data_IF_823454379722
#
_entry.id   IF_823454379722
#
_cell.length_a   1.000
_cell.length_b   1.000
_cell.length_c   1.000
_cell.angle_alpha   90.00
_cell.angle_beta   90.00
_cell.angle_gamma   90.00
#
_symmetry.space_group_name_H-M   'P 1'
#
loop_
_entity.id
_entity.type
_entity.pdbx_description
1 polymer ?
#
# COMPACT_ATOMS: atom_id res chain seq x y z
N UNK A 1 12.12 -13.77 -19.89
CA UNK A 1 12.04 -12.45 -20.18
C UNK A 1 13.13 -11.99 -18.61
N UNK A 2 14.15 -11.98 -19.24
CA UNK A 2 14.69 -11.09 -17.81
C UNK A 2 14.56 -9.83 -17.95
N UNK A 3 13.51 -9.65 -16.48
CA UNK A 3 12.92 -8.49 -16.05
C UNK A 3 14.09 -7.34 -16.14
N UNK A 4 14.26 -6.25 -17.14
CA UNK A 4 15.58 -5.27 -16.88
C UNK A 4 14.91 -4.53 -15.83
N UNK A 5 15.70 -4.41 -14.67
CA UNK A 5 15.36 -4.10 -13.29
C UNK A 5 15.88 -2.39 -13.86
N UNK A 6 15.03 -1.60 -13.14
CA UNK A 6 15.02 -0.06 -13.15
C UNK A 6 16.76 0.37 -12.45
N UNK A 7 17.83 0.96 -13.67
CA UNK A 7 18.84 1.09 -12.55
C UNK A 7 18.60 2.31 -12.10
N UNK A 8 18.59 1.98 -10.59
CA UNK A 8 18.42 3.64 -9.87
C UNK A 8 19.81 4.15 -9.64
N UNK A 9 19.62 5.75 -9.68
CA UNK A 9 21.18 6.58 -9.04
C UNK A 9 21.62 6.37 -7.70
N UNK A 10 22.69 6.76 -7.40
CA UNK A 10 22.91 6.48 -6.41
C UNK A 10 22.01 6.92 -4.99
N UNK A 11 21.57 6.21 -3.52
CA UNK A 11 20.63 6.62 -2.76
C UNK A 11 20.71 7.05 -2.23
N UNK A 12 22.13 8.11 -2.23
CA UNK A 12 22.24 9.41 -1.64
C UNK A 12 22.14 10.62 -2.12
N UNK A 13 21.99 10.35 -3.83
CA UNK A 13 21.76 11.56 -5.22
C UNK A 13 20.98 12.16 -4.80
N UNK A 14 20.59 13.58 -5.36
CA UNK A 14 19.08 14.09 -5.31
C UNK A 14 18.34 12.91 -6.45
N UNK A 15 18.84 12.72 -7.50
CA UNK A 15 18.33 11.32 -8.22
C UNK A 15 17.66 10.64 -7.72
N UNK A 16 18.58 10.23 -7.26
CA UNK A 16 18.38 8.49 -6.44
C UNK A 16 17.45 8.65 -5.16
N UNK A 17 17.17 9.33 -4.38
CA UNK A 17 16.33 10.02 -3.25
C UNK A 17 14.87 10.38 -4.09
N UNK A 18 14.49 10.90 -4.96
CA UNK A 18 13.70 11.22 -5.84
C UNK A 18 13.20 9.76 -6.14
N UNK A 19 13.75 8.84 -6.73
CA UNK A 19 13.69 7.77 -7.64
C UNK A 19 12.97 6.47 -6.71
N UNK A 20 13.24 6.65 -5.17
CA UNK A 20 12.92 5.85 -4.11
C UNK A 20 11.42 6.74 -3.36
N UNK A 21 10.89 7.76 -3.89
CA UNK A 21 9.93 8.28 -2.97
C UNK A 21 10.36 8.39 -1.67
N UNK A 22 11.36 8.78 -1.47
CA UNK A 22 12.27 9.33 -0.35
C UNK A 22 11.97 10.77 0.22
N UNK A 23 11.54 11.41 1.29
CA UNK A 23 11.12 12.35 2.33
C UNK A 23 12.31 13.23 1.82
N UNK A 24 13.33 12.50 2.44
CA UNK A 24 14.58 13.41 2.05
C UNK A 24 15.03 14.08 0.77
N UNK A 25 14.60 13.27 -0.45
CA UNK A 25 14.64 14.06 -2.40
C UNK A 25 13.73 15.04 -1.54
N UNK A 26 12.70 15.03 -1.37
CA UNK A 26 11.55 16.17 -1.16
C UNK A 26 12.26 17.40 -0.61
N UNK A 27 12.93 17.06 0.42
CA UNK A 27 13.56 18.33 1.35
C UNK A 27 14.36 18.75 0.68
N UNK A 28 15.44 17.97 -0.51
CA UNK A 28 16.63 18.66 -1.18
C UNK A 28 16.24 19.12 -2.06
N UNK A 29 15.15 18.95 -2.81
CA UNK A 29 14.37 19.37 -4.22
C UNK A 29 14.05 21.09 -3.70
N UNK A 30 13.61 21.24 -2.29
CA UNK A 30 13.07 22.07 -2.11
C UNK A 30 13.84 23.41 -1.98
N UNK A 31 15.29 23.11 -2.01
CA UNK A 31 16.26 23.65 -1.96
C UNK A 31 17.09 24.42 -2.73
N UNK A 32 16.72 23.89 -4.71
CA UNK A 32 17.06 23.96 -5.89
C UNK A 32 15.93 23.54 -6.61
N UNK A 33 14.72 23.81 -6.45
CA UNK A 33 13.72 23.61 -7.55
C UNK A 33 13.98 23.59 -8.69
N UNK A 34 14.82 24.45 -9.53
CA UNK A 34 15.02 24.47 -10.66
C UNK A 34 16.39 23.29 -10.80
N UNK A 35 17.41 22.73 -10.36
CA UNK A 35 18.03 21.95 -10.77
C UNK A 35 16.96 20.59 -10.28
N UNK A 36 15.99 20.68 -9.66
CA UNK A 36 15.07 19.05 -9.28
C UNK A 36 14.24 18.86 -10.30
N UNK A 37 13.44 19.81 -10.89
CA UNK A 37 12.92 20.00 -12.06
C UNK A 37 12.76 18.56 -12.97
N UNK A 38 14.24 18.57 -13.25
CA UNK A 38 14.21 17.26 -14.35
C UNK A 38 13.95 16.14 -13.42
N UNK A 39 14.62 15.61 -12.69
CA UNK A 39 14.63 14.51 -12.41
C UNK A 39 13.43 13.97 -11.84
N UNK A 40 12.46 15.03 -11.29
CA UNK A 40 10.84 15.05 -10.75
C UNK A 40 10.32 14.71 -11.98
N UNK A 41 9.91 15.21 -13.46
CA UNK A 41 9.43 14.97 -14.44
C UNK A 41 9.81 13.55 -15.19
N UNK A 42 11.55 13.14 -14.81
CA UNK A 42 11.99 12.01 -15.26
C UNK A 42 11.38 10.89 -14.37
N UNK A 43 10.84 11.05 -13.56
CA UNK A 43 10.61 9.99 -12.20
C UNK A 43 9.28 9.46 -12.67
N UNK A 44 8.16 10.75 -13.28
CA UNK A 44 7.05 11.26 -13.21
C UNK A 44 6.89 9.85 -14.71
N UNK A 45 7.82 10.77 -15.98
CA UNK A 45 7.54 9.65 -17.00
C UNK A 45 8.09 8.46 -17.51
N UNK A 46 9.67 8.04 -16.62
CA UNK A 46 9.45 6.51 -16.17
C UNK A 46 9.08 5.44 -15.37
N UNK A 47 8.96 4.51 -15.68
CA UNK A 47 8.41 3.71 -14.59
C UNK A 47 9.87 3.56 -13.95
N UNK A 48 10.08 3.57 -12.46
CA UNK A 48 10.68 3.60 -11.80
C UNK A 48 10.42 2.82 -10.42
N UNK A 49 9.42 2.52 -10.39
CA UNK A 49 8.63 1.68 -9.51
C UNK A 49 9.43 0.45 -9.42
N UNK A 50 9.60 -0.39 -8.46
CA UNK A 50 10.74 -1.61 -8.36
C UNK A 50 9.12 -2.25 -8.73
N UNK A 51 8.16 -2.59 -8.05
CA UNK A 51 6.39 -3.38 -8.01
C UNK A 51 5.77 -1.73 -8.17
N UNK A 52 4.93 -2.13 -9.52
CA UNK A 52 3.96 -0.55 -9.68
C UNK A 52 2.88 -1.24 -9.28
N UNK A 53 2.54 -2.68 -8.57
CA UNK A 53 1.64 -2.70 -8.31
C UNK A 53 1.23 -2.63 -6.41
N UNK A 54 2.31 -2.30 -6.12
CA UNK A 54 2.17 -2.00 -4.80
C UNK A 54 2.80 -0.70 -3.98
N UNK A 55 3.31 -0.26 -5.03
CA UNK A 55 4.19 1.46 -4.97
C UNK A 55 3.95 2.69 -4.79
N UNK A 56 3.07 3.52 -3.79
CA UNK A 56 2.18 4.90 -4.24
C UNK A 56 2.91 5.92 -4.31
N UNK A 57 3.14 6.14 -5.95
CA UNK A 57 4.51 7.03 -6.13
C UNK A 57 3.11 8.24 -6.70
N UNK A 58 2.10 8.34 -6.97
CA UNK A 58 1.56 9.37 -7.42
C UNK A 58 1.40 10.55 -6.44
N UNK A 59 1.21 10.18 -5.07
CA UNK A 59 0.94 11.24 -4.15
C UNK A 59 2.32 12.32 -3.67
N UNK A 60 3.71 11.14 -3.76
CA UNK A 60 4.91 11.51 -3.83
C UNK A 60 4.88 12.73 -5.00
N UNK A 61 4.84 12.58 -6.14
CA UNK A 61 5.22 13.09 -7.25
C UNK A 61 4.30 14.52 -7.27
N UNK A 62 2.74 14.25 -7.07
CA UNK A 62 1.95 14.93 -6.99
C UNK A 62 2.62 16.28 -5.88
N UNK A 63 3.06 15.70 -5.00
CA UNK A 63 3.59 16.93 -3.90
C UNK A 63 4.45 17.29 -4.27
N UNK A 64 5.64 16.84 -4.72
CA UNK A 64 6.78 17.43 -5.94
C UNK A 64 6.42 18.37 -6.86
N UNK A 65 5.52 18.02 -7.27
CA UNK A 65 5.02 19.44 -8.65
C UNK A 65 4.50 20.61 -7.76
N UNK A 66 3.65 20.56 -6.67
CA UNK A 66 2.95 20.90 -6.28
C UNK A 66 4.00 22.43 -5.56
N UNK A 67 5.05 21.63 -5.03
CA UNK A 67 5.49 22.24 -3.49
C UNK A 67 6.55 22.44 -4.28
N UNK A 68 7.27 22.38 -5.46
CA UNK A 68 8.71 22.66 -6.12
C UNK A 68 7.56 23.94 -7.54
N UNK A 69 6.48 24.56 -6.97
CA UNK A 69 5.64 25.05 -7.96
C UNK A 69 5.72 24.89 -9.76
N UNK A 70 6.25 23.34 -10.17
CA UNK A 70 6.58 23.28 -11.53
C UNK A 70 5.42 23.08 -12.31
N UNK A 71 5.61 24.12 -13.45
CA UNK A 71 4.66 23.80 -14.56
C UNK A 71 3.91 22.43 -14.79
N UNK A 72 2.61 22.90 -15.49
CA UNK A 72 1.76 21.13 -15.77
C UNK A 72 1.70 20.98 -17.31
N UNK A 73 2.61 21.88 -17.97
CA UNK A 73 2.74 22.03 -19.54
C UNK A 73 3.68 20.29 -19.96
N UNK A 74 4.29 19.50 -19.09
CA UNK A 74 5.25 18.29 -19.95
C UNK A 74 4.29 17.16 -18.93
N UNK A 75 3.12 17.29 -17.59
CA UNK A 75 2.30 16.19 -17.61
C UNK A 75 0.95 16.00 -18.94
N UNK A 76 0.89 17.29 -19.13
CA UNK A 76 0.23 17.63 -19.86
C UNK A 76 0.08 16.88 -21.20
N UNK A 77 1.30 17.02 -22.02
CA UNK A 77 1.56 16.36 -23.09
C UNK A 77 2.10 14.91 -22.52
N UNK A 78 2.36 14.58 -21.69
CA UNK A 78 2.56 13.04 -21.41
C UNK A 78 1.96 12.00 -21.25
N UNK A 79 0.05 13.06 -21.45
CA UNK A 79 -1.16 12.27 -21.50
C UNK A 79 -1.10 11.74 -23.35
N UNK A 80 -0.46 12.41 -23.78
CA UNK A 80 -0.51 11.99 -25.80
C UNK A 80 0.17 10.72 -25.99
N UNK A 81 1.26 10.59 -24.88
CA UNK A 81 2.39 9.57 -24.93
C UNK A 81 1.19 7.89 -24.75
N UNK A 82 2.18 7.06 -24.78
CA UNK A 82 1.88 5.76 -24.56
C UNK A 82 1.19 5.78 -23.87
N UNK A 83 0.22 4.44 -23.46
CA UNK A 83 -0.78 4.06 -22.28
C UNK A 83 -0.12 4.28 -21.23
N UNK A 84 0.96 3.49 -20.42
CA UNK A 84 1.48 3.75 -19.62
C UNK A 84 2.07 4.81 -18.99
N UNK A 85 2.67 5.83 -20.05
CA UNK A 85 2.74 7.18 -19.51
C UNK A 85 2.05 8.21 -19.36
N UNK A 86 0.52 8.18 -20.06
CA UNK A 86 -0.58 8.32 -19.64
C UNK A 86 -1.22 8.51 -18.00
N UNK A 87 -1.27 7.01 -18.17
CA UNK A 87 -1.63 6.77 -16.58
C UNK A 87 -0.84 7.35 -15.61
N UNK A 88 0.54 7.19 -15.52
CA UNK A 88 1.65 8.13 -14.79
C UNK A 88 1.13 9.24 -14.59
N UNK A 89 1.30 9.99 -15.62
CA UNK A 89 0.69 11.76 -15.60
C UNK A 89 -0.46 12.04 -15.24
N UNK A 90 -1.70 10.91 -15.64
CA UNK A 90 -3.17 10.95 -15.28
C UNK A 90 -3.15 11.07 -13.76
N UNK A 91 -2.79 10.04 -12.98
CA UNK A 91 -2.52 9.71 -11.78
C UNK A 91 -2.28 11.29 -10.82
N UNK A 92 -1.15 11.81 -11.43
CA UNK A 92 -0.35 12.94 -10.65
C UNK A 92 -1.32 14.24 -11.11
N UNK A 93 -2.33 14.27 -12.25
CA UNK A 93 -2.81 15.16 -12.24
C UNK A 93 -4.21 15.52 -11.61
N UNK A 94 -4.52 14.09 -11.13
CA UNK A 94 -5.85 13.89 -10.61
C UNK A 94 -5.76 14.24 -9.05
N UNK A 95 -4.68 14.02 -8.42
CA UNK A 95 -4.34 14.75 -7.08
C UNK A 95 -3.87 16.06 -7.09
N UNK A 96 -3.37 16.45 -8.47
CA UNK A 96 -3.19 18.21 -7.97
C UNK A 96 -4.73 18.67 -8.27
N UNK A 97 -5.71 18.26 -9.02
CA UNK A 97 -6.92 19.00 -9.41
C UNK A 97 -7.87 18.89 -7.94
N UNK A 98 -7.42 17.29 -6.95
CA UNK A 98 -8.00 18.03 -5.64
C UNK A 98 -7.03 18.61 -4.54
N UNK A 99 -5.90 18.67 -4.58
CA UNK A 99 -4.82 19.91 -4.54
C UNK A 99 -5.18 21.54 -4.53
N UNK A 100 -6.46 21.72 -5.97
CA UNK A 100 -7.10 23.25 -6.11
C UNK A 100 -7.00 23.09 -7.22
N UNK A 101 -5.72 22.38 -8.16
CA UNK A 101 -5.15 22.41 -9.58
C UNK A 101 -6.27 22.50 -10.70
N UNK A 102 -6.79 23.88 -11.26
CA UNK A 102 -7.94 23.89 -12.34
C UNK A 102 -7.31 23.98 -13.63
N UNK A 103 -6.02 24.22 -13.66
CA UNK A 103 -4.80 23.52 -14.64
C UNK A 103 -5.00 22.14 -15.07
N UNK A 104 -5.04 20.95 -13.91
CA UNK A 104 -4.95 19.73 -13.74
C UNK A 104 -6.55 19.01 -14.19
N UNK A 105 -7.31 19.51 -13.32
CA UNK A 105 -8.76 19.35 -13.53
C UNK A 105 -9.12 19.23 -14.85
N UNK A 106 -8.95 20.60 -15.31
CA UNK A 106 -9.45 20.74 -17.19
C UNK A 106 -8.73 20.13 -18.23
N UNK A 107 -7.22 20.03 -17.67
CA UNK A 107 -6.60 18.90 -18.63
C UNK A 107 -6.88 17.66 -18.64
N UNK A 108 -7.64 16.88 -17.93
CA UNK A 108 -7.79 15.72 -17.60
C UNK A 108 -9.47 15.55 -18.41
N UNK A 109 -10.40 16.98 -18.04
CA UNK A 109 -11.58 17.13 -18.71
C UNK A 109 -11.43 16.93 -19.67
N UNK A 110 -10.54 17.70 -20.13
CA UNK A 110 -9.96 17.90 -22.16
C UNK A 110 -9.76 16.45 -22.40
N UNK A 111 -8.78 15.65 -21.60
CA UNK A 111 -8.07 14.45 -22.19
C UNK A 111 -9.68 13.20 -22.35
N UNK A 112 -10.48 13.51 -21.70
CA UNK A 112 -11.70 12.75 -21.48
C UNK A 112 -12.43 13.14 -23.07
N UNK A 113 -12.32 14.09 -23.37
CA UNK A 113 -13.08 15.22 -24.36
C UNK A 113 -12.85 14.23 -25.94
N UNK A 114 -10.99 14.20 -25.91
CA UNK A 114 -10.14 13.96 -27.31
C UNK A 114 -9.54 12.68 -26.94
N UNK A 115 -8.81 12.23 -25.86
CA UNK A 115 -7.86 11.23 -25.72
C UNK A 115 -8.06 9.67 -26.14
N UNK A 116 -7.26 8.89 -26.45
CA UNK A 116 -7.49 7.51 -26.44
C UNK A 116 -8.06 6.84 -25.78
N UNK A 117 -7.34 6.78 -24.15
CA UNK A 117 -7.73 6.13 -22.95
C UNK A 117 -8.63 6.66 -22.18
N UNK A 118 -9.59 7.73 -22.65
CA UNK A 118 -10.72 8.26 -21.94
C UNK A 118 -11.72 7.86 -21.15
N UNK A 119 -11.75 6.02 -21.50
CA UNK A 119 -12.70 5.68 -20.36
C UNK A 119 -12.14 4.89 -19.13
N UNK A 120 -10.77 4.91 -18.89
CA UNK A 120 -9.71 4.84 -18.05
C UNK A 120 -9.61 6.00 -16.96
N UNK A 121 -9.64 7.15 -17.83
CA UNK A 121 -9.51 8.30 -17.37
C UNK A 121 -10.71 8.64 -16.44
N UNK A 122 -12.07 8.65 -17.23
CA UNK A 122 -12.79 9.08 -16.82
C UNK A 122 -13.35 7.91 -15.40
N UNK A 123 -13.75 6.33 -15.90
CA UNK A 123 -13.36 5.74 -14.46
C UNK A 123 -12.92 6.61 -13.15
N UNK A 124 -11.19 6.74 -12.87
CA UNK A 124 -10.25 7.28 -12.42
C UNK A 124 -10.76 8.35 -11.56
N UNK A 125 -11.09 9.25 -12.25
CA UNK A 125 -11.88 10.84 -11.76
C UNK A 125 -13.23 10.77 -10.52
N UNK A 126 -13.68 9.64 -11.97
CA UNK A 126 -15.48 9.33 -10.95
C UNK A 126 -15.41 8.57 -9.71
N UNK A 127 -13.71 7.67 -9.52
CA UNK A 127 -13.43 7.28 -8.34
C UNK A 127 -12.96 7.92 -7.42
N UNK A 128 -12.41 9.14 -7.69
CA UNK A 128 -11.81 10.09 -6.87
C UNK A 128 -11.94 11.58 -7.01
N UNK A 129 -13.06 12.26 -7.62
CA UNK A 129 -13.46 13.38 -7.34
C UNK A 129 -14.69 13.30 -7.06
N UNK A 130 -15.09 15.01 -6.20
CA UNK A 130 -16.49 15.02 -6.47
C UNK A 130 -17.26 14.99 -7.47
N UNK A 131 -18.42 14.41 -7.53
CA UNK A 131 -19.30 14.34 -8.71
C UNK A 131 -19.34 15.44 -9.76
N UNK A 132 -19.64 16.61 -9.07
CA UNK A 132 -20.00 17.77 -9.39
C UNK A 132 -19.23 18.41 -10.35
N UNK A 133 -17.89 17.72 -10.47
CA UNK A 133 -16.41 17.68 -11.33
C UNK A 133 -16.30 17.44 -12.75
N UNK A 134 -17.53 16.67 -13.11
CA UNK A 134 -17.05 15.33 -13.78
C UNK A 134 -18.67 14.55 -14.67
N UNK A 135 -19.71 14.89 -13.59
CA UNK A 135 -21.40 14.01 -14.11
C UNK A 135 -21.86 14.80 -15.78
N UNK A 136 -20.88 15.94 -15.88
CA UNK A 136 -21.53 16.91 -17.41
C UNK A 136 -20.72 16.43 -18.32
N UNK A 137 -19.79 15.37 -17.99
CA UNK A 137 -19.18 14.48 -19.15
C UNK A 137 -20.02 13.54 -19.42
N UNK A 138 -21.10 13.41 -19.12
CA UNK A 138 -22.17 11.82 -19.47
C UNK A 138 -22.05 12.44 -20.99
N UNK A 139 -23.03 13.48 -21.40
CA UNK A 139 -23.10 13.73 -22.79
C UNK A 139 -21.97 13.16 -24.12
N UNK A 140 -20.57 13.66 -23.30
CA UNK A 140 -19.41 13.29 -24.15
C UNK A 140 -19.11 12.00 -24.08
N UNK A 141 -19.04 11.17 -22.69
CA UNK A 141 -19.30 9.92 -22.55
C UNK A 141 -19.99 8.79 -23.51
N UNK A 142 -21.50 9.18 -23.74
CA UNK A 142 -22.33 8.65 -24.38
C UNK A 142 -22.23 8.74 -25.82
N UNK A 143 -21.77 10.10 -26.65
CA UNK A 143 -20.95 9.86 -27.48
C UNK A 143 -20.04 9.18 -28.06
N UNK A 144 -18.68 9.36 -27.05
CA UNK A 144 -17.83 8.60 -27.75
C UNK A 144 -18.12 7.07 -27.58
N UNK A 145 -19.07 6.27 -26.83
CA UNK A 145 -19.54 5.35 -26.88
C UNK A 145 -19.75 4.70 -28.53
N UNK A 146 -20.32 5.59 -29.19
CA UNK A 146 -20.73 5.24 -30.43
C UNK A 146 -19.93 4.31 -31.09
N UNK A 147 -19.57 3.25 -31.23
CA UNK A 147 -18.46 2.68 -32.19
C UNK A 147 -17.24 2.14 -31.01
N UNK A 148 -17.01 2.15 -29.86
CA UNK A 148 -16.53 1.20 -29.17
C UNK A 148 -16.53 -0.16 -29.00
N UNK A 149 -15.50 -1.19 -29.03
CA UNK A 149 -15.85 -2.63 -29.08
C UNK A 149 -16.51 -2.81 -27.89
N UNK A 150 -15.80 -2.34 -27.03
CA UNK A 150 -15.12 -3.06 -25.30
C UNK A 150 -16.10 -2.43 -25.01
N UNK A 151 -17.56 -3.03 -23.81
CA UNK A 151 -17.83 -2.32 -22.88
C UNK A 151 -17.75 -1.80 -21.49
N UNK A 152 -17.98 -0.78 -20.79
CA UNK A 152 -17.06 -0.23 -19.33
C UNK A 152 -17.17 -1.56 -18.30
N UNK A 153 -16.44 -2.18 -17.39
CA UNK A 153 -16.71 -2.80 -16.33
C UNK A 153 -17.26 -2.07 -15.02
N UNK A 154 -16.46 -1.03 -14.94
CA UNK A 154 -16.75 -0.27 -13.47
C UNK A 154 -18.41 0.51 -13.87
N UNK A 155 -18.97 0.26 -12.17
CA UNK A 155 -20.33 0.62 -11.90
C UNK A 155 -20.79 2.28 -12.19
N UNK A 156 -20.38 2.87 -11.07
CA UNK A 156 -19.83 4.63 -11.36
C UNK A 156 -18.51 4.18 -12.82
N UNK A 157 -18.67 5.53 -13.68
CA UNK A 157 -19.54 6.50 -14.02
C UNK A 157 -20.77 6.25 -14.88
N UNK A 158 -20.63 5.24 -15.23
CA UNK A 158 -21.52 4.29 -16.17
C UNK A 158 -23.05 4.33 -15.85
N UNK A 159 -23.02 3.72 -14.85
CA UNK A 159 -24.52 3.66 -14.40
C UNK A 159 -25.36 4.95 -14.60
N UNK A 160 -24.53 6.26 -13.64
CA UNK A 160 -25.23 7.50 -13.92
C UNK A 160 -25.40 8.40 -15.08
N UNK A 161 -24.20 7.56 -16.63
CA UNK A 161 -24.07 8.05 -17.75
C UNK A 161 -25.58 7.82 -18.47
N UNK A 162 -26.00 6.38 -17.99
CA UNK A 162 -27.13 5.52 -18.81
C UNK A 162 -26.57 4.60 -19.84
N UNK A 163 -25.23 4.40 -19.47
CA UNK A 163 -24.28 3.78 -20.06
C UNK A 163 -24.41 2.27 -20.18
N UNK A 164 -24.83 1.27 -20.86
CA UNK A 164 -24.67 -0.38 -20.51
C UNK A 164 -23.08 -0.82 -20.45
N UNK A 165 -23.32 -1.36 -19.12
CA UNK A 165 -21.84 -2.41 -18.98
C UNK A 165 -22.13 -3.43 -19.31
N UNK A 166 -20.53 -4.31 -19.18
CA UNK A 166 -20.54 -5.67 -19.65
C UNK A 166 -20.80 -6.87 -18.96
N UNK A 167 -21.89 -7.68 -18.96
CA UNK A 167 -22.88 -8.86 -18.68
C UNK A 167 -21.86 -9.25 -17.93
N UNK A 168 -20.57 -9.60 -17.96
CA UNK A 168 -19.94 -10.30 -16.76
C UNK A 168 -19.72 -9.85 -15.79
N UNK A 169 -19.15 -8.35 -15.63
CA UNK A 169 -19.23 -7.25 -14.85
C UNK A 169 -20.38 -7.18 -14.02
N UNK A 170 -21.40 -7.64 -14.84
CA UNK A 170 -22.65 -7.61 -13.60
C UNK A 170 -22.99 -8.47 -12.72
N UNK A 171 -21.96 -9.86 -13.03
CA UNK A 171 -22.23 -11.14 -12.38
C UNK A 171 -21.14 -11.12 -11.58
N UNK A 172 -20.30 -10.37 -11.11
CA UNK A 172 -19.02 -10.32 -10.46
C UNK A 172 -19.43 -9.78 -9.52
N UNK A 173 -20.51 -8.77 -9.50
CA UNK A 173 -20.82 -7.75 -8.07
C UNK A 173 -21.51 -9.36 -7.56
N UNK A 174 -20.45 -9.64 -6.22
CA UNK A 174 -21.03 -10.79 -5.67
C UNK A 174 -22.11 -10.43 -4.62
N UNK A 175 -22.83 -11.40 -5.20
CA UNK A 175 -24.55 -11.71 -4.11
C UNK A 175 -23.90 -11.56 -2.75
N UNK A 176 -24.38 -10.46 -1.96
CA UNK A 176 -24.48 -9.79 -0.51
C UNK A 176 -24.72 -11.05 0.27
N UNK A 177 -24.01 -11.95 0.63
CA UNK A 177 -24.27 -12.95 1.78
C UNK A 177 -24.80 -12.76 2.90
N UNK A 178 -24.66 -11.30 3.69
CA UNK A 178 -25.43 -11.04 4.40
C UNK A 178 -23.94 -11.19 6.01
N UNK A 179 -23.46 -11.96 5.55
CA UNK A 179 -21.96 -12.64 6.77
C UNK A 179 -21.22 -11.20 7.19
N UNK A 180 -21.18 -10.20 6.23
CA UNK A 180 -20.49 -8.88 7.05
C UNK A 180 -21.55 -8.17 7.94
N UNK A 181 -23.02 -8.65 8.59
CA UNK A 181 -24.27 -7.90 8.95
C UNK A 181 -23.84 -8.99 10.28
N UNK A 182 -23.01 -10.37 10.40
CA UNK A 182 -22.86 -11.42 11.42
C UNK A 182 -21.69 -10.31 12.60
N UNK A 183 -22.03 -10.90 13.67
CA UNK A 183 -20.74 -10.19 14.59
C UNK A 183 -19.71 -11.43 14.95
N UNK A 184 -18.69 -11.24 15.48
CA UNK A 184 -17.53 -11.96 15.45
C UNK A 184 -18.15 -13.64 16.31
N UNK A 185 -18.58 -13.61 17.36
CA UNK A 185 -18.86 -14.48 17.53
C UNK A 185 -20.26 -15.75 16.93
N UNK A 186 -21.14 -15.09 16.24
CA UNK A 186 -22.11 -15.75 14.81
C UNK A 186 -20.61 -16.34 13.82
N UNK A 187 -19.96 -15.51 13.76
CA UNK A 187 -19.08 -16.02 12.61
C UNK A 187 -18.33 -17.13 13.06
N UNK A 188 -18.00 -17.01 14.18
CA UNK A 188 -17.27 -18.63 14.49
C UNK A 188 -17.97 -19.87 14.87
N UNK A 189 -19.31 -19.40 15.33
CA UNK A 189 -20.58 -20.62 15.36
C UNK A 189 -20.69 -21.12 14.08
N UNK A 190 -21.32 -20.12 13.57
CA UNK A 190 -21.20 -20.62 11.82
C UNK A 190 -20.26 -21.33 11.35
N UNK A 191 -18.57 -20.97 11.21
CA UNK A 191 -17.68 -22.23 11.09
C UNK A 191 -17.49 -23.54 11.97
N UNK A 192 -17.83 -23.62 13.21
CA UNK A 192 -18.22 -24.47 14.08
C UNK A 192 -19.15 -25.41 13.65
N UNK A 193 -19.97 -24.97 13.08
CA UNK A 193 -21.21 -25.37 13.04
C UNK A 193 -21.10 -26.94 11.70
N UNK A 194 -21.79 -28.15 12.55
CA UNK A 194 -21.72 -29.36 11.45
C UNK A 194 -22.69 -28.82 9.87
N UNK A 195 -21.95 -29.08 9.05
CA UNK A 195 -22.30 -29.18 7.68
C UNK A 195 -22.51 -27.82 6.97
N UNK A 196 -22.07 -26.51 7.35
CA UNK A 196 -21.94 -25.48 6.70
C UNK A 196 -21.42 -25.84 5.92
N UNK A 197 -21.49 -25.24 4.77
CA UNK A 197 -21.33 -25.18 3.04
C UNK A 197 -19.45 -24.68 3.03
N UNK A 198 -18.88 -24.94 1.88
CA UNK A 198 -17.81 -24.47 1.60
C UNK A 198 -18.10 -22.93 1.56
N UNK A 199 -18.75 -22.38 0.87
CA UNK A 199 -19.13 -20.79 0.23
C UNK A 199 -19.66 -20.09 1.62
N UNK A 200 -19.83 -20.79 2.86
CA UNK A 200 -20.57 -20.07 3.84
C UNK A 200 -18.80 -20.00 4.25
N UNK A 201 -18.14 -20.86 4.90
CA UNK A 201 -16.92 -20.79 5.57
C UNK A 201 -16.26 -19.97 4.65
N UNK A 202 -15.96 -19.65 3.33
CA UNK A 202 -14.90 -18.88 2.85
C UNK A 202 -15.36 -17.61 3.16
N UNK A 203 -17.08 -17.44 3.03
CA UNK A 203 -17.61 -15.89 3.02
C UNK A 203 -17.27 -15.45 5.02
N UNK A 204 -17.63 -16.58 5.91
CA UNK A 204 -17.59 -15.70 7.15
C UNK A 204 -16.15 -15.93 7.30
N UNK A 205 -15.37 -16.42 7.11
CA UNK A 205 -13.47 -16.13 6.84
C UNK A 205 -13.03 -14.87 6.70
N UNK A 206 -13.92 -14.32 5.35
CA UNK A 206 -13.93 -12.92 5.09
C UNK A 206 -13.72 -11.94 5.30
N UNK A 207 -15.23 -12.28 6.15
CA UNK A 207 -15.47 -11.12 7.03
C UNK A 207 -15.09 -11.06 8.34
N UNK A 208 -14.40 -12.11 9.01
CA UNK A 208 -13.44 -12.21 10.07
C UNK A 208 -12.04 -11.50 9.86
N UNK A 209 -11.30 -12.26 8.70
CA UNK A 209 -9.94 -11.54 8.40
C UNK A 209 -9.77 -9.65 8.87
N UNK A 210 -10.82 -8.75 8.29
CA UNK A 210 -10.48 -7.44 8.70
C UNK A 210 -10.78 -7.06 10.40
N UNK A 211 -11.23 -8.04 10.79
CA UNK A 211 -11.46 -7.95 12.24
C UNK A 211 -10.53 -8.13 13.40
N UNK A 212 -9.11 -8.14 12.84
CA UNK A 212 -8.24 -8.47 14.00
C UNK A 212 -7.88 -10.02 14.07
N UNK A 213 -7.33 -10.50 15.02
CA UNK A 213 -6.78 -11.78 15.75
C UNK A 213 -8.16 -12.18 16.36
N UNK A 214 -8.47 -13.33 15.74
CA UNK A 214 -9.53 -14.21 16.19
C UNK A 214 -9.29 -15.82 16.85
N UNK A 215 -8.70 -15.76 17.82
CA UNK A 215 -8.05 -16.62 19.12
C UNK A 215 -9.01 -17.65 18.91
N UNK A 216 -10.39 -17.51 18.76
CA UNK A 216 -11.10 -19.08 18.78
C UNK A 216 -11.45 -19.37 17.09
N UNK A 217 -10.58 -19.29 16.04
CA UNK A 217 -10.27 -19.46 15.10
C UNK A 217 -9.28 -20.36 15.14
N UNK A 218 -8.33 -20.55 16.36
CA UNK A 218 -7.51 -21.42 16.64
C UNK A 218 -8.08 -23.38 16.47
N UNK A 219 -8.91 -23.34 17.06
CA UNK A 219 -9.54 -24.64 17.00
C UNK A 219 -10.07 -25.05 16.22
N UNK A 220 -10.23 -24.44 15.23
CA UNK A 220 -11.47 -24.63 13.89
C UNK A 220 -10.60 -24.37 12.57
N UNK A 221 -8.81 -24.06 13.00
CA UNK A 221 -8.23 -24.18 11.52
C UNK A 221 -8.21 -25.44 10.87
N UNK A 222 -7.66 -26.40 11.91
CA UNK A 222 -8.47 -27.90 11.21
C UNK A 222 -8.82 -28.64 10.51
N UNK A 223 -10.35 -27.83 11.09
CA UNK A 223 -12.12 -27.43 9.87
C UNK A 223 -11.61 -27.55 8.21
N UNK A 224 -11.05 -26.18 8.42
CA UNK A 224 -10.89 -25.35 7.21
C UNK A 224 -10.24 -25.84 5.85
N UNK A 225 -10.31 -27.34 5.45
CA UNK A 225 -9.60 -28.36 4.21
C UNK A 225 -11.00 -28.46 3.31
N UNK A 226 -10.27 -27.97 1.79
CA UNK A 226 -11.07 -28.44 0.89
C UNK A 226 -11.79 -29.73 1.31
N UNK A 227 -12.66 -30.57 0.38
CA UNK A 227 -13.28 -31.28 0.42
C UNK A 227 -12.54 -32.90 0.80
N UNK A 228 -11.50 -32.56 -0.39
CA UNK A 228 -10.42 -33.66 -0.89
C UNK A 228 -9.15 -33.81 0.50
N UNK A 229 -9.48 -32.99 1.22
CA UNK A 229 -8.63 -32.76 2.33
C UNK A 229 -7.34 -32.01 2.18
N UNK A 230 -7.09 -32.11 0.69
CA UNK A 230 -5.38 -31.96 0.38
C UNK A 230 -5.05 -29.93 0.24
N UNK A 231 -5.68 -29.31 0.37
CA UNK A 231 -5.54 -27.79 0.23
C UNK A 231 -6.67 -27.33 2.05
N UNK A 232 -6.00 -25.88 2.15
CA UNK A 232 -6.67 -25.20 2.74
C UNK A 232 -7.52 -24.10 2.04
N UNK A 233 -9.06 -23.86 2.64
CA UNK A 233 -9.49 -22.96 2.00
C UNK A 233 -9.05 -21.62 1.63
N UNK A 234 -9.53 -20.69 0.35
CA UNK A 234 -8.35 -19.96 0.25
C UNK A 234 -8.44 -18.98 1.24
N UNK A 235 -9.15 -18.19 2.40
CA UNK A 235 -9.24 -17.35 2.86
C UNK A 235 -8.15 -17.95 4.75
N UNK A 236 -8.16 -18.97 4.55
CA UNK A 236 -7.38 -19.85 6.03
C UNK A 236 -5.92 -18.95 6.67
N UNK A 237 -5.19 -19.12 5.16
CA UNK A 237 -3.80 -18.55 5.22
C UNK A 237 -3.91 -17.02 5.74
N UNK A 238 -4.50 -16.16 5.11
CA UNK A 238 -4.91 -14.81 5.59
C UNK A 238 -4.94 -14.64 7.15
N UNK A 239 -6.08 -15.62 7.50
CA UNK A 239 -6.73 -15.43 9.10
C UNK A 239 -5.95 -16.00 9.80
N UNK A 240 -5.53 -17.19 9.82
CA UNK A 240 -3.87 -17.60 10.36
C UNK A 240 -3.31 -16.51 10.20
N UNK A 241 -2.40 -15.82 9.21
CA UNK A 241 -1.09 -14.67 9.34
C UNK A 241 -1.72 -13.54 10.31
N UNK A 242 -3.39 -13.39 10.85
CA UNK A 242 -3.75 -12.71 11.72
C UNK A 242 -3.89 -12.68 12.87
N UNK A 243 -3.68 -13.90 13.33
CA UNK A 243 -3.45 -14.52 14.13
C UNK A 243 -2.05 -14.39 15.21
N UNK A 244 -1.12 -13.99 14.42
CA UNK A 244 0.14 -13.78 14.57
C UNK A 244 0.81 -14.94 15.42
N UNK A 245 1.60 -14.36 16.52
CA UNK A 245 2.19 -15.29 18.06
C UNK A 245 1.05 -16.03 18.51
N UNK A 246 -0.43 -15.70 18.92
CA UNK A 246 -1.42 -16.77 19.03
C UNK A 246 -1.76 -17.88 18.70
N UNK A 247 -1.13 -18.47 17.55
CA UNK A 247 -1.27 -19.58 16.57
C UNK A 247 0.06 -19.98 16.69
N UNK A 248 1.25 -19.45 17.60
CA UNK A 248 2.20 -20.40 17.60
C UNK A 248 2.25 -22.28 18.53
N UNK A 249 1.33 -22.05 19.44
CA UNK A 249 0.79 -23.34 20.74
C UNK A 249 0.04 -24.15 19.86
N UNK A 250 -0.53 -23.95 18.84
CA UNK A 250 -1.54 -24.70 17.75
C UNK A 250 -0.26 -24.61 16.69
N UNK A 251 0.48 -24.27 16.49
CA UNK A 251 1.06 -24.77 15.08
C UNK A 251 2.07 -25.79 15.01
N UNK A 252 2.64 -25.82 16.33
CA UNK A 252 3.30 -26.93 16.75
C UNK A 252 2.51 -28.55 16.39
N UNK A 253 1.60 -28.41 17.13
CA UNK A 253 0.87 -29.58 16.60
C UNK A 253 0.15 -29.77 15.29
N UNK A 254 -0.28 -28.98 14.40
CA UNK A 254 -0.45 -28.51 13.16
C UNK A 254 1.01 -29.51 12.61
N UNK A 255 1.74 -28.68 12.48
CA UNK A 255 3.22 -28.76 11.95
C UNK A 255 3.17 -30.88 12.02
N UNK A 256 3.10 -31.41 13.14
CA UNK A 256 2.58 -32.73 12.93
C UNK A 256 1.56 -33.81 12.71
N UNK A 257 0.63 -32.68 12.10
CA UNK A 257 -0.63 -33.47 11.60
C UNK A 257 -0.12 -34.30 10.45
N UNK A 258 -0.94 -35.19 9.87
CA UNK A 258 -0.99 -36.21 8.92
C UNK A 258 -1.30 -35.20 7.82
N UNK A 259 -2.29 -34.63 7.40
CA UNK A 259 -2.52 -33.68 6.66
C UNK A 259 -1.96 -32.49 6.19
N UNK A 260 -0.96 -32.80 4.68
CA UNK A 260 0.42 -32.27 4.67
C UNK A 260 0.16 -30.73 4.51
N UNK A 261 -1.36 -30.17 4.00
CA UNK A 261 -1.52 -28.64 4.28
C UNK A 261 -1.59 -28.14 5.67
N UNK A 262 -1.66 -28.91 6.47
CA UNK A 262 -1.93 -28.35 7.68
C UNK A 262 -0.57 -28.29 8.70
N UNK A 263 0.37 -29.51 7.89
CA UNK A 263 1.45 -29.35 8.71
C UNK A 263 2.31 -28.12 7.92
N UNK A 264 2.11 -28.16 6.50
CA UNK A 264 2.76 -27.14 6.16
C UNK A 264 2.41 -25.63 6.67
N UNK A 265 0.92 -25.03 7.03
CA UNK A 265 0.43 -24.14 7.51
C UNK A 265 1.41 -24.09 8.71
N UNK A 266 0.97 -25.52 9.40
CA UNK A 266 1.67 -24.82 11.09
C UNK A 266 3.62 -24.26 11.02
N UNK A 267 3.94 -25.04 9.70
CA UNK A 267 5.93 -25.05 9.76
C UNK A 267 6.14 -23.51 9.39
N UNK A 268 5.15 -22.90 8.32
CA UNK A 268 4.97 -21.44 8.02
C UNK A 268 4.43 -20.48 9.14
N UNK A 269 3.92 -20.72 10.04
CA UNK A 269 3.58 -19.74 11.41
C UNK A 269 4.49 -20.09 12.19
N UNK A 270 5.22 -21.68 12.73
CA UNK A 270 6.69 -21.68 13.33
C UNK A 270 7.65 -20.79 12.91
N UNK A 271 7.99 -20.39 11.52
CA UNK A 271 9.44 -19.72 10.47
C UNK A 271 8.74 -18.13 10.39
N UNK A 272 7.43 -18.12 10.96
CA UNK A 272 7.25 -16.67 10.95
C UNK A 272 7.30 -16.23 12.58
N UNK A 273 7.91 -17.27 13.69
CA UNK A 273 7.94 -16.70 14.62
C UNK A 273 9.28 -17.40 15.36
N UNK A 274 10.70 -17.12 14.97
CA UNK A 274 11.51 -17.61 14.96
C UNK A 274 11.54 -17.45 16.97
N UNK A 275 12.92 -18.62 17.14
CA UNK A 275 13.16 -18.59 18.70
C UNK A 275 14.74 -17.61 18.85
N UNK A 276 15.58 -17.60 19.83
CA UNK A 276 16.62 -16.88 20.30
C UNK A 276 18.02 -17.96 19.47
N UNK A 277 17.62 -19.09 18.78
CA UNK A 277 18.31 -19.85 18.28
C UNK A 277 18.64 -19.33 16.78
N UNK A 278 17.51 -19.18 16.04
CA UNK A 278 17.42 -18.90 15.30
C UNK A 278 17.90 -17.64 14.27
N UNK A 279 18.75 -16.81 15.39
CA UNK A 279 19.03 -15.34 15.68
C UNK A 279 20.38 -15.74 14.61
N UNK A 280 21.57 -16.05 14.60
CA UNK A 280 22.70 -16.35 13.53
C UNK A 280 22.26 -16.44 12.14
N UNK A 281 21.17 -17.49 12.23
CA UNK A 281 20.84 -17.42 10.74
C UNK A 281 20.30 -16.41 9.53
N UNK A 282 18.97 -15.94 10.67
CA UNK A 282 18.24 -14.62 10.43
C UNK A 282 19.68 -13.22 10.19
N UNK A 283 20.48 -12.98 10.63
CA UNK A 283 21.13 -11.99 10.76
C UNK A 283 22.36 -12.24 9.68
N UNK A 284 22.41 -13.72 9.42
CA UNK A 284 23.47 -14.19 7.90
C UNK A 284 22.23 -14.00 6.31
N UNK A 285 20.86 -14.23 6.74
CA UNK A 285 20.14 -14.16 5.71
C UNK A 285 20.12 -12.84 4.96
N UNK A 286 19.89 -11.58 6.35
CA UNK A 286 19.52 -9.98 6.50
C UNK A 286 20.71 -9.61 5.55
N UNK A 287 22.49 -10.12 5.85
CA UNK A 287 23.33 -9.94 5.56
C UNK A 287 23.70 -10.20 4.08
N UNK A 288 22.91 -11.53 3.75
CA UNK A 288 22.77 -12.12 2.61
C UNK A 288 22.09 -10.77 1.36
N UNK A 289 20.83 -10.77 1.73
CA UNK A 289 19.52 -9.96 0.64
C UNK A 289 20.30 -8.28 0.34
N UNK A 290 20.94 -7.82 1.31
CA UNK A 290 21.32 -6.73 1.50
C UNK A 290 22.80 -6.25 0.58
N UNK A 291 23.42 -7.09 0.55
CA UNK A 291 24.71 -7.35 -0.03
C UNK A 291 24.82 -8.10 -1.84
N UNK A 292 23.91 -8.67 -1.57
CA UNK A 292 22.98 -9.50 -3.23
C UNK A 292 22.20 -8.24 -3.75
N UNK A 293 21.75 -7.51 -3.14
CA UNK A 293 20.71 -6.57 -3.55
C UNK A 293 19.48 -7.38 -3.53
N UNK A 294 19.21 -8.33 -3.32
CA UNK A 294 17.95 -8.83 -3.27
C UNK A 294 16.79 -7.56 -2.39
N UNK A 295 15.59 -6.87 -3.19
CA UNK A 295 14.82 -6.25 -3.06
C UNK A 295 13.32 -6.89 -2.23
N UNK A 296 13.67 -7.95 -3.02
CA UNK A 296 11.85 -8.56 -2.99
C UNK A 296 12.31 -9.73 -1.68
N UNK A 297 11.66 -9.62 -0.13
CA UNK A 297 12.01 -10.56 1.12
C UNK A 297 12.46 -10.14 1.76
N UNK A 298 13.30 -9.27 2.46
CA UNK A 298 13.88 -8.66 3.32
C UNK A 298 13.12 -8.07 4.07
N UNK A 299 11.66 -8.00 4.03
CA UNK A 299 10.66 -7.67 4.53
C UNK A 299 10.27 -8.81 5.68
N UNK A 300 10.08 -9.64 5.48
CA UNK A 300 10.09 -11.06 5.77
C UNK A 300 11.12 -11.12 6.88
N UNK A 301 12.79 -11.43 6.67
CA UNK A 301 13.56 -11.26 7.25
C UNK A 301 13.70 -10.62 8.73
N UNK A 302 13.23 -8.97 7.96
CA UNK A 302 12.82 -8.07 8.93
C UNK A 302 12.04 -8.25 10.46
N UNK A 303 10.58 -8.61 9.79
CA UNK A 303 9.05 -8.95 10.92
C UNK A 303 9.61 -10.41 11.47
N UNK A 304 10.65 -11.06 11.14
CA UNK A 304 11.30 -12.14 11.99
C UNK A 304 12.06 -11.66 12.79
N UNK A 305 13.29 -10.93 12.88
CA UNK A 305 14.28 -10.49 13.50
C UNK A 305 13.75 -9.18 14.66
N UNK A 306 12.58 -9.00 14.31
CA UNK A 306 11.47 -7.85 15.12
C UNK A 306 11.03 -9.04 16.28
N UNK A 307 10.18 -9.99 16.34
CA UNK A 307 10.03 -11.08 17.25
C UNK A 307 11.10 -11.36 18.39
N UNK A 308 12.52 -11.14 17.62
CA UNK A 308 13.19 -11.56 18.77
C UNK A 308 13.75 -10.19 19.41
N UNK A 309 12.91 -8.85 19.20
CA UNK A 309 13.50 -7.82 20.07
C UNK A 309 14.54 -7.84 20.26
N UNK A 310 15.15 -7.14 21.79
CA UNK A 310 16.15 -6.52 21.51
C UNK A 310 18.34 -7.64 21.43
N UNK A 311 17.47 -9.22 21.54
CA UNK A 311 18.46 -10.21 21.10
C UNK A 311 18.81 -10.08 19.31
N UNK A 312 17.99 -8.91 18.63
CA UNK A 312 18.61 -8.69 17.30
C UNK A 312 19.11 -7.67 17.22
N UNK A 313 19.87 -6.40 18.10
CA UNK A 313 20.32 -5.33 18.34
C UNK A 313 21.33 -5.22 17.43
N UNK A 314 21.91 -6.31 16.96
CA UNK A 314 22.81 -6.45 15.79
C UNK A 314 22.60 -6.14 14.25
N UNK A 315 21.26 -6.23 14.18
CA UNK A 315 20.32 -6.46 12.97
C UNK A 315 20.27 -4.59 12.14
N UNK A 316 20.05 -4.00 13.56
CA UNK A 316 19.38 -2.61 13.54
C UNK A 316 20.33 -1.40 12.39
N UNK A 317 21.69 -1.64 12.45
CA UNK A 317 22.61 -0.76 11.39
C UNK A 317 22.28 -1.66 9.97
N UNK A 318 21.70 -2.49 9.89
CA UNK A 318 21.65 -3.19 8.75
C UNK A 318 20.32 -2.35 7.64
N UNK A 319 19.21 -3.27 8.74
CA UNK A 319 17.76 -2.34 8.51
C UNK A 319 17.88 -0.95 8.41
N UNK A 320 18.73 0.23 9.07
CA UNK A 320 18.45 1.16 8.65
C UNK A 320 19.25 1.69 7.25
N UNK A 321 20.40 0.75 6.95
CA UNK A 321 20.30 0.75 5.64
C UNK A 321 19.80 0.23 4.38
N UNK A 322 18.67 -0.41 4.63
CA UNK A 322 17.86 -1.15 4.02
C UNK A 322 16.68 0.18 3.89
N UNK A 323 16.52 1.15 4.77
CA UNK A 323 15.42 1.97 4.84
C UNK A 323 15.06 3.46 3.79
N UNK A 324 16.73 3.27 3.88
CA UNK A 324 17.30 4.50 2.99
C UNK A 324 17.79 3.64 1.19
N UNK A 325 18.20 2.33 1.09
CA UNK A 325 18.36 2.38 -0.40
C UNK A 325 17.32 1.42 -0.55
N UNK A 326 16.06 0.97 -0.27
CA UNK A 326 15.44 0.08 -0.94
C UNK A 326 14.35 0.40 -2.10
N UNK A 327 14.83 0.15 -2.96
CA UNK A 327 13.98 0.45 -4.15
C UNK A 327 12.47 0.19 -3.72
N UNK A 328 12.03 -0.95 -2.75
CA UNK A 328 11.11 -1.65 -2.46
C UNK A 328 10.64 -0.40 -1.67
N UNK A 329 10.01 0.45 -1.82
CA UNK A 329 9.09 1.56 -0.94
C UNK A 329 8.35 0.85 0.30
N UNK A 330 7.23 -0.22 -0.20
CA UNK A 330 6.32 -0.76 0.33
C UNK A 330 7.27 -1.19 1.95
N UNK A 331 8.11 -2.15 1.69
CA UNK A 331 9.31 -2.66 2.61
C UNK A 331 9.39 -2.19 3.82
N UNK A 332 9.45 -0.30 3.43
CA UNK A 332 10.49 0.72 4.44
C UNK A 332 9.53 0.37 6.14
N UNK A 333 8.32 0.42 5.56
CA UNK A 333 7.80 0.06 6.50
C UNK A 333 7.93 -1.17 7.72
N UNK A 334 8.06 -2.45 6.97
CA UNK A 334 8.53 -3.28 8.06
C UNK A 334 9.87 -3.22 8.20
N UNK A 335 10.44 -2.65 7.83
CA UNK A 335 12.62 -2.43 8.49
C UNK A 335 11.89 -1.15 9.99
N UNK A 336 11.28 -0.18 9.33
CA UNK A 336 11.16 0.70 10.82
C UNK A 336 10.34 -0.06 11.45
N UNK A 337 9.42 -0.88 11.55
CA UNK A 337 8.98 -1.51 12.85
C UNK A 337 9.89 -2.49 13.05
N UNK A 338 10.43 -3.43 12.65
CA UNK A 338 11.98 -3.92 12.98
C UNK A 338 12.64 -3.28 13.96
N UNK A 339 12.94 -2.32 13.13
CA UNK A 339 13.73 -1.54 14.26
C UNK A 339 13.21 -0.95 15.42
N UNK A 340 12.24 -0.56 15.62
CA UNK A 340 11.43 -0.11 16.70
C UNK A 340 11.23 -1.33 18.03
N UNK A 341 10.70 -2.44 16.95
CA UNK A 341 10.40 -3.74 18.18
C UNK A 341 11.96 -3.74 19.03
N UNK A 342 13.13 -4.16 17.97
CA UNK A 342 14.31 -4.28 18.16
C UNK A 342 14.98 -3.49 19.48
N UNK A 343 14.51 -1.73 19.09
CA UNK A 343 15.41 -0.68 19.30
C UNK A 343 14.23 0.65 19.44
N UNK A 344 13.71 0.64 20.60
CA UNK A 344 12.38 1.65 20.60
C UNK A 344 13.02 2.91 20.20
N UNK A 345 14.21 3.43 20.10
CA UNK A 345 14.63 4.27 19.86
C UNK A 345 15.59 4.89 18.40
N UNK A 346 15.67 3.40 17.82
CA UNK A 346 16.49 3.29 16.95
C UNK A 346 16.58 3.55 15.61
N UNK A 347 14.89 4.15 15.46
CA UNK A 347 14.36 4.93 14.39
C UNK A 347 14.16 6.25 14.33
N UNK A 348 14.53 6.97 15.39
CA UNK A 348 13.68 7.95 15.67
C UNK A 348 14.10 9.69 15.25
N UNK A 349 15.33 9.41 14.34
CA UNK A 349 16.09 10.54 13.41
C UNK A 349 15.54 10.08 12.00
N UNK A 350 15.08 9.20 11.78
CA UNK A 350 14.49 8.55 10.40
C UNK A 350 13.08 8.91 10.01
N UNK A 351 12.04 9.11 11.65
CA UNK A 351 11.00 9.44 11.27
C UNK A 351 10.19 10.55 10.53
N UNK A 352 11.58 11.77 10.77
CA UNK A 352 11.16 13.34 10.49
C UNK A 352 11.44 13.28 8.82
N UNK A 353 12.05 12.29 8.13
CA UNK A 353 12.42 12.35 6.88
C UNK A 353 10.90 11.58 6.47
N UNK A 354 10.42 10.29 7.37
CA UNK A 354 9.64 9.31 6.68
C UNK A 354 8.11 9.88 6.95
N UNK A 355 7.72 11.08 7.85
CA UNK A 355 6.55 11.78 7.18
C UNK A 355 6.42 12.31 5.41
N UNK A 356 7.41 12.57 5.02
CA UNK A 356 7.49 12.62 3.41
C UNK A 356 7.32 11.46 2.71
N UNK A 357 7.38 10.44 2.72
CA UNK A 357 7.83 9.33 2.19
C UNK A 357 6.85 8.76 1.46
N UNK A 358 6.71 8.36 0.36
CA UNK A 358 6.30 7.89 -0.83
C UNK A 358 5.14 6.57 0.00
N UNK A 359 5.11 5.87 0.73
CA UNK A 359 4.10 5.06 1.28
C UNK A 359 3.75 5.68 2.50
N UNK A 360 2.25 4.92 2.66
CA UNK A 360 1.44 5.54 3.56
C UNK A 360 1.51 5.27 4.44
N UNK A 361 1.97 3.84 4.81
CA UNK A 361 1.94 3.19 5.81
C UNK A 361 3.49 3.17 6.87
N UNK A 362 4.43 3.88 5.78
CA UNK A 362 5.68 4.83 6.09
C UNK A 362 5.38 5.69 7.12
N UNK A 363 4.45 6.85 6.41
CA UNK A 363 3.95 8.25 6.75
C UNK A 363 3.18 7.61 8.54
N UNK A 364 2.32 6.60 7.91
CA UNK A 364 1.32 6.24 9.95
C UNK A 364 2.43 6.16 10.73
N UNK A 365 3.57 5.36 10.30
CA UNK A 365 4.42 4.81 11.35
C UNK A 365 5.42 6.04 11.74
N UNK A 366 5.73 7.29 11.31
CA UNK A 366 6.25 8.04 11.31
C UNK A 366 5.42 9.29 12.18
N UNK A 367 4.01 9.10 11.85
CA UNK A 367 2.83 10.26 12.57
C UNK A 367 3.10 9.35 14.13
N UNK A 368 3.01 8.24 14.20
CA UNK A 368 2.98 7.69 15.29
C UNK A 368 4.03 7.78 16.52
N UNK A 369 5.02 7.84 15.80
CA UNK A 369 6.19 7.73 16.62
C UNK A 369 7.11 8.78 16.90
N UNK A 370 7.31 9.74 15.75
CA UNK A 370 8.21 10.82 15.83
C UNK A 370 7.95 11.91 17.16
N UNK A 371 9.01 12.19 17.30
CA UNK A 371 9.31 13.31 18.33
C UNK A 371 8.61 14.39 18.06
N UNK A 372 8.37 15.27 19.20
CA UNK A 372 7.67 16.53 18.63
C UNK A 372 8.81 17.59 18.92
N UNK A 373 9.10 18.71 17.82
CA UNK A 373 9.63 19.28 17.57
C UNK A 373 8.73 20.63 16.45
N UNK A 374 8.91 21.93 16.48
CA UNK A 374 8.43 22.81 15.87
C UNK A 374 7.92 22.19 14.13
N UNK A 375 9.24 21.48 13.50
CA UNK A 375 8.87 21.49 12.45
C UNK A 375 8.14 20.18 11.60
N UNK A 376 8.31 19.22 12.69
CA UNK A 376 7.63 17.82 13.38
C UNK A 376 6.11 18.31 13.08
N UNK A 377 5.92 19.28 14.19
CA UNK A 377 4.13 19.87 14.51
C UNK A 377 3.80 20.65 13.14
N UNK A 378 4.40 21.07 12.09
CA UNK A 378 4.37 21.75 10.99
C UNK A 378 3.87 20.97 9.75
N UNK A 379 5.05 19.89 9.87
CA UNK A 379 4.38 18.84 9.02
C UNK A 379 3.71 17.85 9.19
N UNK A 380 3.12 17.27 10.37
CA UNK A 380 2.09 16.30 10.74
C UNK A 380 0.20 17.33 10.75
N UNK A 381 0.83 18.92 10.91
CA UNK A 381 -0.55 19.73 10.55
C UNK A 381 -0.76 19.36 9.30
N UNK A 382 0.40 19.46 8.33
CA UNK A 382 0.21 19.70 6.47
C UNK A 382 0.07 18.71 6.18
N UNK A 383 0.02 17.55 6.74
CA UNK A 383 -0.57 16.19 6.42
C UNK A 383 -1.76 16.05 6.67
N UNK A 384 -2.33 16.33 8.05
CA UNK A 384 -3.96 16.51 8.07
C UNK A 384 -4.50 16.68 7.25
N UNK A 385 -4.10 18.26 6.67
CA UNK A 385 -5.00 19.52 6.00
C UNK A 385 -4.97 19.09 4.59
N UNK A 386 -3.76 18.02 4.21
CA UNK A 386 -3.67 17.76 2.50
C UNK A 386 -4.95 16.63 2.22
N UNK A 387 -5.63 17.58 0.94
CA UNK A 387 -6.79 17.07 0.67
C UNK A 387 -6.11 15.75 -0.60
N UNK A 388 -5.01 15.52 -0.66
CA UNK A 388 -4.03 14.19 -1.36
C UNK A 388 -3.94 13.54 -0.43
N UNK A 389 -3.62 13.22 0.89
CA UNK A 389 -3.07 12.09 1.42
C UNK A 389 -4.36 11.39 1.56
N UNK A 390 -3.42 10.23 1.73
CA UNK A 390 -4.71 9.07 2.52
C UNK A 390 -5.30 9.23 3.82
N UNK A 391 -7.01 9.27 3.65
CA UNK A 391 -7.67 8.95 4.95
C UNK A 391 -7.33 8.64 5.98
N UNK A 392 -6.36 7.86 6.37
CA UNK A 392 -5.99 7.17 7.47
C UNK A 392 -4.36 8.13 7.85
N UNK A 393 -3.89 8.58 7.06
CA UNK A 393 -2.99 9.05 7.54
C UNK A 393 -3.54 10.28 7.95
N UNK A 394 -4.31 11.00 7.25
CA UNK A 394 -5.17 12.21 7.47
C UNK A 394 -5.81 12.59 9.25
N UNK A 395 -6.54 10.74 9.44
CA UNK A 395 -7.04 10.66 10.83
C UNK A 395 -6.02 10.59 11.58
N UNK A 396 -4.89 9.77 11.90
CA UNK A 396 -4.03 9.51 12.37
C UNK A 396 -2.96 10.67 12.49
N UNK A 397 -3.21 11.49 11.65
CA UNK A 397 -2.43 12.99 12.26
C UNK A 397 -3.16 13.97 12.55
N UNK A 398 -4.28 14.47 12.46
CA UNK A 398 -5.31 14.83 13.27
C UNK A 398 -5.10 14.56 14.80
N UNK A 399 -5.24 13.17 14.98
CA UNK A 399 -5.08 12.92 16.46
C UNK A 399 -3.91 13.14 17.27
N UNK A 400 -2.28 13.14 16.29
CA UNK A 400 -1.85 13.32 16.43
C UNK A 400 -1.27 14.41 16.94
N UNK A 401 -1.88 15.51 15.80
CA UNK A 401 -1.77 16.73 16.21
C UNK A 401 -2.21 17.49 17.21
N UNK A 402 -3.80 16.73 17.84
CA UNK A 402 -4.17 17.24 18.94
C UNK A 402 -3.49 16.90 20.28
N UNK A 403 -2.98 15.41 20.20
CA UNK A 403 -2.01 14.81 21.15
C UNK A 403 -0.97 16.07 21.54
N UNK A 404 -0.18 16.73 20.38
CA UNK A 404 1.05 17.67 20.78
C UNK A 404 0.48 18.98 21.67
N UNK A 405 -0.80 19.66 21.41
CA UNK A 405 -1.36 20.78 21.79
C UNK A 405 -1.40 20.17 23.54
N UNK A 406 -1.21 19.70 23.84
CA UNK A 406 -1.96 18.94 25.17
C UNK A 406 -0.49 18.48 25.96
N UNK A 407 0.57 18.49 25.15
CA UNK A 407 1.55 18.54 26.01
C UNK A 407 2.52 19.90 25.99
N UNK A 408 2.87 20.69 27.25
CA UNK A 408 3.45 21.73 27.50
C UNK A 408 4.87 21.67 26.72
N UNK A 409 5.31 22.69 26.21
CA UNK A 409 6.75 23.12 25.48
C UNK A 409 7.98 22.67 26.41
#
# INVERSE_FOLDING_TARGET
MTADFPAYAPSDSLQGLLQRGRGLGHVRALQDPAAAAPFVYDCIRKEQRWDSQCDQRALYHARLVRDLELPLGPLLGQLAEDEEAMWRAASVLELLALAGSAEAREGLRSYVRDGEHWVHVVESIAGAWPRAWWEDLGDVARKRTVGEADRPWASEPWDLFGIERDPQALRAVRADTGRDRLDTDQLLALIAAPGTTKDDLVDALRALVPRGPQPGLIPLVPLLGTADGTRPLPPVRPAVRRLGALAVPAARDWARDGREWLARLGEEVLAAHPGPEDLPALLGELAHQEESGEWCGPDDTARRLAHLGPLAAAAVPRLRRLVKRTPHTYERADYLEAIAAIDPGGAQDLYGECLRDCEARTRLLAVAAVRADAGVRQQVVALRDDPMEDPDVRAAAAERAEGFRLQPT
#
